data_IF_515920929978
#
_entry.id   IF_515920929978
#
_cell.length_a   1.000
_cell.length_b   1.000
_cell.length_c   1.000
_cell.angle_alpha   90.00
_cell.angle_beta   90.00
_cell.angle_gamma   90.00
#
_symmetry.space_group_name_H-M   'P 1'
#
loop_
_entity.id
_entity.type
_entity.pdbx_description
1 polymer ?
#
# COMPACT_ATOMS: atom_id res chain seq x y z
N UNK A 1 -89.19 -90.88 -6.01
CA UNK A 1 -88.49 -88.93 -5.51
C UNK A 1 -87.19 -89.95 -4.98
N UNK A 2 -86.23 -89.71 -6.17
CA UNK A 2 -84.62 -89.96 -6.21
C UNK A 2 -83.90 -88.81 -6.03
N UNK A 3 -83.80 -88.75 -4.57
CA UNK A 3 -82.80 -87.32 -4.45
C UNK A 3 -81.02 -87.01 -4.55
N UNK A 4 -80.93 -87.81 -5.62
CA UNK A 4 -79.61 -87.31 -5.65
C UNK A 4 -79.35 -88.50 -7.15
N UNK A 5 -78.87 -87.35 -8.46
CA UNK A 5 -78.32 -87.75 -9.88
C UNK A 5 -77.12 -87.95 -9.50
N UNK A 6 -75.78 -88.05 -8.78
CA UNK A 6 -75.06 -88.54 -8.75
C UNK A 6 -74.66 -89.61 -7.59
N UNK A 7 -73.56 -90.36 -7.83
CA UNK A 7 -73.47 -91.59 -6.79
C UNK A 7 -72.72 -90.76 -5.61
N UNK A 8 -73.13 -90.77 -4.84
CA UNK A 8 -72.76 -90.33 -3.17
C UNK A 8 -70.91 -90.57 -3.28
N UNK A 9 -70.81 -91.54 -4.05
CA UNK A 9 -69.00 -92.48 -3.86
C UNK A 9 -68.45 -91.76 -4.63
N UNK A 10 -68.53 -91.43 -5.95
CA UNK A 10 -67.83 -90.59 -6.99
C UNK A 10 -67.95 -88.82 -6.72
N UNK A 11 -69.21 -88.55 -5.91
CA UNK A 11 -68.48 -87.03 -5.56
C UNK A 11 -67.76 -86.93 -4.19
N UNK A 12 -67.83 -88.16 -3.41
CA UNK A 12 -66.83 -88.13 -2.38
C UNK A 12 -65.29 -88.21 -2.88
N UNK A 13 -64.73 -88.70 -3.95
CA UNK A 13 -63.82 -89.23 -4.64
C UNK A 13 -63.46 -88.27 -5.39
N UNK A 14 -64.07 -87.06 -5.97
CA UNK A 14 -64.17 -86.10 -6.62
C UNK A 14 -63.54 -84.91 -5.37
N UNK A 15 -64.29 -84.84 -4.62
CA UNK A 15 -64.07 -83.76 -3.38
C UNK A 15 -62.66 -83.86 -3.14
N UNK A 16 -62.35 -85.12 -2.46
CA UNK A 16 -61.07 -85.76 -2.00
C UNK A 16 -59.71 -85.41 -3.23
N UNK A 17 -60.03 -85.53 -4.61
CA UNK A 17 -58.90 -85.07 -5.70
C UNK A 17 -58.77 -83.83 -5.77
N UNK A 18 -60.16 -83.06 -5.56
CA UNK A 18 -59.86 -81.40 -5.61
C UNK A 18 -59.42 -80.53 -4.25
N UNK A 19 -59.19 -81.59 -3.22
CA UNK A 19 -58.79 -80.75 -2.02
C UNK A 19 -57.32 -80.88 -1.81
N UNK A 20 -56.49 -79.48 -2.70
CA UNK A 20 -55.07 -79.55 -2.88
C UNK A 20 -54.64 -79.09 -1.49
N UNK A 21 -54.06 -79.69 -0.87
CA UNK A 21 -53.58 -79.47 0.47
C UNK A 21 -51.70 -79.24 0.36
N UNK A 22 -51.40 -79.45 -0.62
CA UNK A 22 -49.92 -79.21 -0.81
C UNK A 22 -49.74 -77.47 -1.32
N UNK A 23 -50.58 -77.10 -2.36
CA UNK A 23 -50.75 -75.83 -2.76
C UNK A 23 -50.58 -74.67 -1.52
N UNK A 24 -51.73 -75.43 -0.50
CA UNK A 24 -52.03 -74.59 0.26
C UNK A 24 -50.76 -74.22 1.35
N UNK A 25 -50.24 -75.50 1.69
CA UNK A 25 -49.38 -75.61 2.53
C UNK A 25 -47.84 -74.53 2.13
N UNK A 26 -47.76 -74.92 0.67
CA UNK A 26 -46.58 -73.77 -0.15
C UNK A 26 -47.29 -72.72 0.32
N UNK A 27 -48.45 -72.55 0.35
CA UNK A 27 -48.59 -70.94 0.70
C UNK A 27 -48.10 -70.54 2.04
N UNK A 28 -48.22 -71.53 3.16
CA UNK A 28 -48.26 -71.49 4.37
C UNK A 28 -47.01 -70.95 4.59
N UNK A 29 -45.79 -71.86 3.96
CA UNK A 29 -44.67 -71.25 3.98
C UNK A 29 -43.98 -70.65 3.13
N UNK A 30 -44.27 -70.30 1.89
CA UNK A 30 -43.99 -68.58 1.45
C UNK A 30 -44.21 -67.59 2.50
N UNK A 31 -45.69 -67.63 3.00
CA UNK A 31 -45.90 -66.23 4.04
C UNK A 31 -45.06 -66.12 4.97
N UNK A 32 -44.70 -67.72 5.66
CA UNK A 32 -43.82 -67.56 6.91
C UNK A 32 -42.71 -67.00 6.82
N UNK A 33 -41.85 -67.52 5.38
CA UNK A 33 -40.68 -67.45 4.98
C UNK A 33 -40.97 -65.25 4.77
N UNK A 34 -41.91 -64.97 4.66
CA UNK A 34 -41.98 -63.53 4.02
C UNK A 34 -42.16 -62.99 5.35
N UNK A 35 -42.77 -63.19 6.62
CA UNK A 35 -42.55 -62.70 8.16
C UNK A 35 -41.66 -62.89 8.45
N UNK A 36 -40.50 -64.11 7.95
CA UNK A 36 -39.66 -63.73 8.73
C UNK A 36 -38.28 -63.03 8.51
N UNK A 37 -38.47 -62.80 7.03
CA UNK A 37 -38.02 -61.63 6.21
C UNK A 37 -38.06 -60.37 6.62
N UNK A 38 -39.01 -59.69 6.57
CA UNK A 38 -40.05 -58.89 7.33
C UNK A 38 -39.48 -58.44 8.47
N UNK A 39 -39.59 -59.65 9.80
CA UNK A 39 -39.31 -59.52 10.93
C UNK A 39 -37.32 -58.72 11.18
N UNK A 40 -36.69 -59.87 10.04
CA UNK A 40 -35.08 -59.69 10.16
C UNK A 40 -35.24 -58.35 9.74
N UNK A 41 -35.73 -57.22 8.71
CA UNK A 41 -35.62 -56.15 8.16
C UNK A 41 -35.74 -55.51 8.71
N UNK A 42 -36.90 -55.42 9.99
CA UNK A 42 -37.44 -54.61 11.28
C UNK A 42 -36.49 -54.53 12.29
N UNK A 43 -36.19 -56.00 12.38
CA UNK A 43 -34.80 -55.88 13.79
C UNK A 43 -33.45 -55.09 13.31
N UNK A 44 -32.94 -55.20 11.63
CA UNK A 44 -32.02 -54.46 11.69
C UNK A 44 -32.28 -52.55 11.30
N UNK A 45 -33.48 -52.75 11.09
CA UNK A 45 -33.80 -51.10 11.34
C UNK A 45 -33.86 -50.38 12.45
N UNK A 46 -33.93 -51.05 13.45
CA UNK A 46 -34.21 -50.68 14.63
C UNK A 46 -33.25 -51.10 15.54
N UNK A 47 -31.99 -51.78 15.01
CA UNK A 47 -30.90 -51.75 15.49
C UNK A 47 -29.54 -50.67 15.18
N UNK A 48 -30.36 -49.93 13.57
CA UNK A 48 -29.61 -49.04 12.70
C UNK A 48 -29.83 -48.00 14.06
N UNK A 49 -30.98 -47.66 13.87
CA UNK A 49 -31.81 -46.87 14.57
C UNK A 49 -31.29 -46.19 16.05
N UNK A 50 -31.24 -47.16 16.95
CA UNK A 50 -30.97 -47.03 18.46
C UNK A 50 -29.06 -47.02 18.32
N UNK A 51 -28.57 -47.71 16.94
CA UNK A 51 -27.03 -47.03 16.98
C UNK A 51 -26.95 -45.73 16.41
N UNK A 52 -27.44 -45.25 15.98
CA UNK A 52 -27.81 -43.41 15.53
C UNK A 52 -28.10 -42.87 16.94
N UNK A 53 -29.16 -42.88 17.16
CA UNK A 53 -29.60 -42.45 18.53
C UNK A 53 -28.43 -42.40 19.61
N UNK A 54 -27.82 -43.64 19.75
CA UNK A 54 -26.69 -43.76 21.12
C UNK A 54 -25.86 -42.87 20.53
N UNK A 55 -25.62 -42.26 19.20
CA UNK A 55 -24.17 -42.22 18.60
C UNK A 55 -24.60 -40.59 18.94
N UNK A 56 -25.32 -40.23 18.40
CA UNK A 56 -26.28 -38.53 18.65
C UNK A 56 -26.29 -37.75 19.90
N UNK A 57 -26.51 -38.76 20.64
CA UNK A 57 -27.21 -38.56 22.46
C UNK A 57 -25.47 -38.29 22.79
N UNK A 58 -24.54 -38.85 22.79
CA UNK A 58 -23.51 -39.14 22.81
C UNK A 58 -23.05 -37.63 22.33
N UNK A 59 -22.87 -37.11 20.98
CA UNK A 59 -22.31 -35.53 20.49
C UNK A 59 -23.15 -34.19 21.00
N UNK A 60 -24.72 -34.68 21.32
CA UNK A 60 -25.32 -33.84 22.16
C UNK A 60 -24.70 -33.49 23.86
N UNK A 61 -24.35 -34.75 24.47
CA UNK A 61 -24.12 -34.81 25.58
C UNK A 61 -22.49 -33.52 25.74
N UNK A 62 -21.66 -34.09 24.65
CA UNK A 62 -20.33 -33.44 24.82
C UNK A 62 -20.39 -31.54 24.02
N UNK A 63 -21.27 -31.69 23.14
CA UNK A 63 -21.56 -29.96 22.36
C UNK A 63 -22.00 -29.25 23.71
N UNK A 64 -23.13 -30.08 24.49
CA UNK A 64 -23.89 -29.74 25.36
C UNK A 64 -22.34 -29.20 27.19
N UNK A 65 -21.62 -30.02 27.44
CA UNK A 65 -20.55 -29.88 28.40
C UNK A 65 -19.83 -29.18 27.65
N UNK A 66 -19.60 -28.93 26.78
CA UNK A 66 -18.17 -27.79 26.12
C UNK A 66 -18.95 -26.44 26.48
N UNK A 67 -20.30 -26.42 25.85
CA UNK A 67 -20.85 -25.34 26.18
C UNK A 67 -21.25 -24.31 27.38
N UNK A 68 -21.63 -25.00 28.52
CA UNK A 68 -21.55 -25.23 29.57
C UNK A 68 -20.13 -24.84 30.36
N UNK A 69 -19.04 -25.28 30.12
CA UNK A 69 -17.98 -25.24 30.46
C UNK A 69 -17.32 -23.93 29.71
N UNK A 70 -17.47 -23.54 28.60
CA UNK A 70 -17.56 -22.21 28.12
C UNK A 70 -18.28 -20.74 28.75
N UNK A 71 -19.25 -21.44 28.61
CA UNK A 71 -20.48 -20.18 29.16
C UNK A 71 -20.23 -19.90 30.85
N UNK A 72 -18.96 -20.95 31.56
CA UNK A 72 -19.41 -20.92 32.96
C UNK A 72 -16.94 -20.26 33.12
N UNK A 73 -16.39 -21.00 32.32
CA UNK A 73 -15.06 -20.06 31.51
C UNK A 73 -15.18 -18.40 31.63
N UNK A 74 -16.06 -18.23 30.51
CA UNK A 74 -16.29 -16.86 29.78
C UNK A 74 -16.87 -15.63 31.19
N UNK A 75 -16.00 -15.13 31.97
CA UNK A 75 -15.99 -13.89 32.81
C UNK A 75 -16.20 -12.36 31.92
N UNK A 76 -17.51 -12.19 31.52
CA UNK A 76 -17.81 -11.09 30.74
C UNK A 76 -17.57 -9.73 31.22
N UNK A 77 -17.26 -9.75 32.87
CA UNK A 77 -16.48 -8.41 33.27
C UNK A 77 -15.64 -8.66 33.15
N UNK A 78 -14.74 -9.36 33.02
CA UNK A 78 -13.08 -9.09 33.15
C UNK A 78 -13.08 -8.95 31.31
N UNK A 79 -13.49 -9.55 30.42
CA UNK A 79 -13.23 -9.34 29.34
C UNK A 79 -13.65 -7.45 28.79
N UNK A 80 -14.67 -7.04 29.52
CA UNK A 80 -14.86 -5.87 29.80
C UNK A 80 -14.42 -4.87 29.65
N UNK A 81 -13.65 -5.38 31.08
CA UNK A 81 -12.69 -4.72 32.11
C UNK A 81 -11.13 -4.71 31.25
N UNK A 82 -10.82 -5.55 30.14
CA UNK A 82 -9.42 -5.75 29.51
C UNK A 82 -10.07 -4.72 27.85
N UNK A 83 -10.86 -4.90 27.21
CA UNK A 83 -11.62 -4.16 26.24
C UNK A 83 -11.59 -2.45 27.04
N UNK A 84 -11.64 -2.40 27.94
CA UNK A 84 -11.87 -0.47 28.54
C UNK A 84 -10.35 -0.39 29.06
N UNK A 85 -9.11 -1.30 29.38
CA UNK A 85 -7.87 -0.97 29.58
C UNK A 85 -7.71 -0.56 28.11
N UNK A 86 -7.53 -1.39 27.18
CA UNK A 86 -7.07 -1.09 25.77
C UNK A 86 -7.50 -0.07 25.07
N UNK A 87 -8.10 0.26 25.07
CA UNK A 87 -9.37 1.70 24.83
C UNK A 87 -8.16 2.59 25.23
N UNK A 88 -8.43 2.39 26.46
CA UNK A 88 -7.11 3.83 27.09
C UNK A 88 -6.08 3.79 26.96
N UNK A 89 -5.27 2.71 26.84
CA UNK A 89 -3.57 2.61 25.77
C UNK A 89 -3.82 2.85 24.39
N UNK A 90 -4.70 2.47 24.01
CA UNK A 90 -5.05 2.86 22.52
C UNK A 90 -5.20 4.75 22.48
N UNK A 91 -6.00 5.56 23.34
CA UNK A 91 -5.77 6.80 23.04
C UNK A 91 -4.54 7.57 23.74
N UNK A 92 -4.13 6.91 24.65
CA UNK A 92 -2.68 7.31 25.65
C UNK A 92 -1.81 6.90 24.51
N UNK A 93 -1.90 6.42 23.51
CA UNK A 93 -1.15 6.28 22.70
C UNK A 93 -0.72 6.80 21.79
N UNK A 94 -2.38 7.33 20.97
CA UNK A 94 -2.23 7.86 20.34
C UNK A 94 -2.58 9.44 20.28
N UNK A 95 -2.34 9.94 21.55
CA UNK A 95 -1.95 11.19 22.26
C UNK A 95 -0.23 11.36 22.23
N UNK A 96 0.31 10.30 22.43
CA UNK A 96 1.99 10.37 22.62
C UNK A 96 2.34 10.43 21.06
N UNK A 97 1.69 9.81 19.97
CA UNK A 97 1.92 10.08 19.18
C UNK A 97 1.68 11.64 18.42
N UNK A 98 0.84 11.71 18.63
CA UNK A 98 -0.01 13.15 18.56
C UNK A 98 1.32 13.93 19.07
N UNK A 99 1.29 14.10 20.10
CA UNK A 99 2.47 15.24 20.85
C UNK A 99 4.21 15.25 20.39
N UNK A 100 4.44 13.81 19.40
CA UNK A 100 5.48 13.43 19.18
C UNK A 100 5.47 14.06 17.75
N UNK A 101 4.54 14.05 17.14
CA UNK A 101 4.07 14.17 15.34
C UNK A 101 4.51 15.94 15.32
N UNK A 102 3.70 16.51 16.48
CA UNK A 102 3.95 18.29 16.53
C UNK A 102 5.18 19.04 17.16
N UNK A 103 5.73 18.06 18.08
CA UNK A 103 7.38 18.62 18.10
C UNK A 103 8.42 18.31 17.23
N UNK A 104 7.92 16.91 16.56
CA UNK A 104 8.97 16.47 14.96
C UNK A 104 8.53 17.73 14.41
N UNK A 105 7.45 18.47 13.88
CA UNK A 105 7.13 19.29 12.68
C UNK A 105 7.66 21.02 13.47
N UNK A 106 7.87 20.94 15.06
CA UNK A 106 8.10 22.53 15.53
C UNK A 106 9.77 21.80 15.39
N UNK A 107 10.69 21.05 15.58
CA UNK A 107 12.06 20.59 14.66
C UNK A 107 12.38 20.71 13.72
N UNK A 108 11.26 20.10 12.84
CA UNK A 108 11.87 20.45 11.45
C UNK A 108 11.74 21.77 10.82
N UNK A 109 10.45 23.00 10.86
CA UNK A 109 10.88 24.23 11.26
C UNK A 109 11.85 24.88 11.72
N UNK A 110 12.46 24.72 12.92
CA UNK A 110 13.62 25.27 13.27
C UNK A 110 14.58 24.72 12.70
N UNK A 111 14.91 23.32 12.06
CA UNK A 111 15.64 22.93 11.41
C UNK A 111 16.30 23.83 9.87
N UNK A 112 14.66 24.12 9.21
CA UNK A 112 14.83 24.71 7.99
C UNK A 112 15.14 25.89 7.86
N UNK A 113 14.49 26.83 9.29
CA UNK A 113 15.07 27.78 9.27
C UNK A 113 16.55 28.17 9.59
N UNK A 114 17.36 27.41 10.48
CA UNK A 114 18.79 27.30 10.64
C UNK A 114 19.24 26.74 9.48
N UNK A 115 19.02 25.65 8.45
CA UNK A 115 19.93 25.94 7.17
C UNK A 115 19.48 26.74 5.95
N UNK A 116 18.58 27.47 6.14
CA UNK A 116 18.39 28.89 5.42
C UNK A 116 19.05 29.99 5.91
N UNK A 117 19.39 29.94 7.15
CA UNK A 117 20.49 31.05 8.13
C UNK A 117 21.82 30.16 7.31
N UNK A 118 22.42 29.03 7.49
CA UNK A 118 23.63 28.83 7.55
C UNK A 118 23.58 29.21 5.10
N UNK A 119 22.95 28.90 4.83
CA UNK A 119 22.86 29.26 3.20
C UNK A 119 23.19 30.83 2.88
N UNK A 120 22.69 31.21 3.66
CA UNK A 120 22.76 32.85 3.87
C UNK A 120 24.39 33.27 4.05
N UNK A 121 24.63 32.36 4.93
CA UNK A 121 25.92 32.81 5.38
C UNK A 121 26.97 32.44 4.80
N UNK A 122 26.52 31.49 3.91
CA UNK A 122 27.63 30.47 3.14
C UNK A 122 27.77 31.39 1.90
N UNK A 123 26.01 32.00 1.52
CA UNK A 123 26.86 33.34 0.28
C UNK A 123 26.97 34.09 0.52
N UNK A 124 27.11 35.03 1.83
CA UNK A 124 27.82 36.02 2.19
C UNK A 124 29.27 35.89 2.53
N UNK A 125 29.87 34.57 2.82
CA UNK A 125 31.30 34.00 2.91
C UNK A 125 31.78 34.43 3.97
N UNK A 126 32.99 34.28 4.74
CA UNK A 126 33.84 34.72 5.74
C UNK A 126 34.00 35.97 6.10
N UNK A 127 33.99 36.55 4.57
CA UNK A 127 34.45 38.32 4.77
C UNK A 127 32.81 39.24 4.60
N UNK A 128 31.82 38.58 4.67
CA UNK A 128 30.88 39.50 4.51
C UNK A 128 29.84 40.09 2.88
N UNK A 129 30.45 39.32 2.16
CA UNK A 129 29.37 40.06 0.78
C UNK A 129 30.73 40.97 -0.45
N UNK A 130 32.01 40.91 0.07
CA UNK A 130 32.37 41.84 -0.87
C UNK A 130 33.44 41.40 -1.81
N UNK A 131 32.67 40.26 -2.66
CA UNK A 131 33.61 39.57 -3.89
C UNK A 131 33.00 40.63 -4.93
N UNK A 132 31.92 40.32 -5.05
CA UNK A 132 31.33 40.90 -6.30
C UNK A 132 31.41 41.85 -6.85
N UNK A 133 31.92 43.06 -5.94
CA UNK A 133 32.01 44.54 -6.72
C UNK A 133 33.90 44.31 -7.17
N UNK A 134 34.58 43.83 -6.29
CA UNK A 134 36.02 43.81 -6.37
C UNK A 134 37.03 43.47 -8.04
N UNK A 135 36.12 42.57 -8.60
CA UNK A 135 36.37 42.51 -10.55
C UNK A 135 35.71 43.57 -11.21
N UNK A 136 34.46 44.57 -11.13
CA UNK A 136 34.03 45.43 -11.75
C UNK A 136 34.77 46.50 -11.22
N UNK A 137 35.16 46.95 -9.81
CA UNK A 137 36.87 48.08 -9.44
C UNK A 137 38.00 48.14 -10.28
N UNK A 138 38.70 47.06 -10.45
CA UNK A 138 40.16 46.55 -11.19
C UNK A 138 39.59 47.10 -12.60
N UNK A 139 38.71 46.83 -13.33
CA UNK A 139 38.44 46.96 -14.96
C UNK A 139 38.36 48.70 -14.72
N UNK A 140 37.64 49.48 -13.98
CA UNK A 140 37.13 51.08 -13.62
C UNK A 140 39.05 51.55 -13.23
N UNK A 141 39.33 51.32 -12.47
CA UNK A 141 40.55 51.35 -11.95
C UNK A 141 41.67 51.89 -13.34
N UNK A 142 41.61 50.30 -13.82
CA UNK A 142 42.80 50.34 -15.20
C UNK A 142 41.78 51.18 -16.35
N UNK A 143 40.92 51.78 -16.55
CA UNK A 143 40.24 52.77 -17.55
C UNK A 143 40.56 53.99 -16.92
N UNK A 144 40.79 54.12 -15.45
CA UNK A 144 40.84 55.65 -14.84
C UNK A 144 42.06 56.21 -15.05
N UNK A 145 43.16 55.46 -15.41
CA UNK A 145 44.35 55.21 -15.36
C UNK A 145 44.80 55.48 -16.69
N UNK A 146 44.37 55.22 -17.30
CA UNK A 146 44.49 55.33 -18.93
C UNK A 146 44.43 56.33 -19.42
N UNK A 147 43.10 56.95 -18.63
CA UNK A 147 42.42 58.27 -19.17
C UNK A 147 42.97 59.32 -18.45
N UNK A 148 43.52 58.69 -17.37
CA UNK A 148 44.71 60.13 -16.89
C UNK A 148 46.17 60.27 -17.26
N UNK A 149 46.68 59.41 -18.24
CA UNK A 149 47.35 59.03 -19.23
C UNK A 149 47.31 59.90 -20.44
N UNK A 150 46.05 60.67 -20.46
CA UNK A 150 45.48 61.43 -21.52
C UNK A 150 45.55 60.02 -22.97
N UNK A 151 45.21 59.50 -22.91
CA UNK A 151 44.71 58.30 -23.72
C UNK A 151 43.02 58.34 -24.17
N UNK A 152 42.17 59.11 -25.03
CA UNK A 152 40.89 59.14 -24.86
C UNK A 152 40.69 58.17 -26.14
N UNK A 153 39.99 56.89 -25.81
CA UNK A 153 39.22 55.72 -27.18
C UNK A 153 38.13 56.88 -27.48
N UNK A 154 38.13 57.61 -28.56
CA UNK A 154 37.32 57.82 -29.43
C UNK A 154 35.83 56.87 -30.39
N UNK A 155 34.56 56.74 -29.72
CA UNK A 155 33.45 55.93 -30.98
C UNK A 155 33.69 56.93 -32.02
N UNK A 156 33.33 56.22 -33.48
CA UNK A 156 33.09 56.84 -34.54
C UNK A 156 31.85 56.99 -34.52
N UNK A 157 30.94 57.86 -35.38
CA UNK A 157 29.61 58.46 -35.10
C UNK A 157 28.92 57.47 -35.54
N UNK A 158 29.39 56.85 -37.06
CA UNK A 158 29.04 55.98 -37.54
C UNK A 158 28.69 54.52 -38.16
N UNK A 159 29.09 53.70 -37.17
CA UNK A 159 29.88 52.61 -36.70
C UNK A 159 29.66 51.85 -35.74
N UNK A 160 29.57 52.90 -34.44
CA UNK A 160 29.40 52.40 -33.21
C UNK A 160 30.34 51.67 -32.47
N UNK A 161 32.07 51.47 -33.46
CA UNK A 161 33.10 50.98 -32.89
C UNK A 161 34.25 51.46 -32.70
N UNK A 162 34.87 51.45 -31.93
CA UNK A 162 36.40 52.38 -31.44
C UNK A 162 37.42 51.96 -32.45
N UNK A 163 37.28 52.93 -33.49
CA UNK A 163 38.10 53.10 -34.20
C UNK A 163 39.48 54.09 -34.04
N UNK A 164 39.48 55.16 -33.34
CA UNK A 164 40.23 56.23 -33.17
C UNK A 164 40.50 56.29 -31.62
N UNK A 165 42.12 56.32 -31.30
CA UNK A 165 42.41 56.67 -30.37
C UNK A 165 43.27 58.02 -30.59
N UNK A 166 42.91 59.06 -29.30
CA UNK A 166 43.63 60.33 -28.88
C UNK A 166 44.71 60.25 -28.10
N UNK A 167 45.91 60.48 -28.32
CA UNK A 167 46.51 60.50 -27.10
C UNK A 167 46.49 62.20 -26.99
N UNK A 168 46.57 62.61 -25.60
CA UNK A 168 47.06 64.00 -25.63
C UNK A 168 48.15 64.06 -24.66
N UNK A 169 49.60 64.67 -24.91
CA UNK A 169 50.81 64.58 -23.76
C UNK A 169 50.52 65.85 -23.43
N UNK A 170 50.29 66.48 -22.44
CA UNK A 170 49.98 67.00 -21.06
C UNK A 170 51.63 68.39 -21.45
N UNK A 171 52.67 67.60 -21.87
CA UNK A 171 53.84 68.20 -21.36
C UNK A 171 54.70 68.82 -22.92
N UNK A 172 54.20 68.26 -23.84
CA UNK A 172 53.76 68.72 -24.82
C UNK A 172 53.44 69.40 -26.27
N UNK A 173 52.23 69.50 -25.53
CA UNK A 173 51.12 70.38 -26.45
C UNK A 173 50.83 69.25 -27.35
N UNK A 174 50.97 68.21 -28.20
CA UNK A 174 50.92 68.05 -29.35
C UNK A 174 49.60 66.62 -28.74
N UNK A 175 48.21 66.52 -29.86
CA UNK A 175 47.53 65.46 -30.09
C UNK A 175 47.83 64.60 -31.10
N UNK A 176 47.98 63.42 -30.75
CA UNK A 176 48.22 62.18 -31.87
C UNK A 176 46.85 61.60 -32.05
N UNK A 177 46.16 61.82 -33.29
CA UNK A 177 44.99 61.13 -33.67
C UNK A 177 45.64 59.27 -34.12
N UNK A 178 45.41 58.57 -33.47
CA UNK A 178 45.89 56.75 -34.40
C UNK A 178 44.86 56.52 -34.68
N UNK A 179 44.19 56.23 -35.78
CA UNK A 179 43.20 55.28 -36.51
C UNK A 179 43.55 53.52 -36.22
N UNK A 180 42.88 53.02 -35.33
CA UNK A 180 43.32 51.71 -35.48
C UNK A 180 42.23 50.95 -36.30
N UNK A 181 42.59 51.26 -37.68
CA UNK A 181 42.01 50.58 -38.74
C UNK A 181 42.80 48.38 -38.89
N UNK A 182 41.58 47.79 -39.39
CA UNK A 182 42.30 46.25 -38.51
C UNK A 182 43.40 46.15 -38.25
N UNK A 183 43.87 45.55 -37.39
CA UNK A 183 44.90 44.77 -35.94
C UNK A 183 46.24 45.50 -36.34
N UNK A 184 46.54 46.31 -36.89
CA UNK A 184 48.29 46.77 -36.57
C UNK A 184 48.16 47.79 -36.10
N UNK A 185 47.91 48.22 -34.69
CA UNK A 185 48.55 49.81 -33.97
C UNK A 185 50.24 49.49 -33.95
N UNK A 186 50.72 50.26 -34.34
CA UNK A 186 52.31 49.60 -33.77
C UNK A 186 52.75 50.80 -32.71
N UNK A 187 52.81 50.01 -31.86
CA UNK A 187 53.10 49.96 -30.47
C UNK A 187 54.18 51.30 -30.36
N UNK A 188 55.19 51.18 -30.90
CA UNK A 188 56.34 52.08 -30.76
C UNK A 188 55.89 53.45 -31.50
N UNK A 189 54.92 53.62 -32.20
CA UNK A 189 54.48 55.03 -32.13
C UNK A 189 53.39 55.53 -31.38
N UNK A 190 52.72 54.59 -30.51
CA UNK A 190 52.15 54.78 -29.36
C UNK A 190 52.37 55.60 -28.16
N UNK A 191 54.14 54.43 -27.79
CA UNK A 191 54.96 55.12 -26.67
C UNK A 191 55.68 56.31 -27.26
N UNK A 192 55.48 56.66 -28.53
CA UNK A 192 56.59 57.63 -28.64
C UNK A 192 55.45 58.98 -28.57
N UNK A 193 53.97 59.04 -28.59
CA UNK A 193 53.61 60.03 -28.58
C UNK A 193 52.81 60.37 -27.65
N UNK A 194 53.21 59.67 -26.00
CA UNK A 194 52.90 59.41 -24.94
C UNK A 194 53.62 60.82 -24.26
#
# INVERSE_FOLDING_TARGET
MVLFDEDPVELMAEATNKFHITPDKDSLTRVHESLHALHQARALRLENQTTILSSLSRKLNKVSSAHSYDVERHDAGQHAQNMLKMDTEKFRIAKGVNDAEIESERLSGELAALRQQLETLEREGVEGGRKADLAEDEMVLKLQFYRSLGIDARRDESSGEFKKAVITNAARGDVSVLDIDHGKADADLFWDAL
#
